data_IF_585971305513
#
_entry.id   IF_585971305513
#
_cell.length_a   1.000
_cell.length_b   1.000
_cell.length_c   1.000
_cell.angle_alpha   90.00
_cell.angle_beta   90.00
_cell.angle_gamma   90.00
#
_symmetry.space_group_name_H-M   'P 1'
#
loop_
_entity.id
_entity.type
_entity.pdbx_description
1 polymer ?
#
# COMPACT_ATOMS: atom_id res chain seq x y z
N UNK A 1 6.14 -32.20 -47.91
CA UNK A 1 7.02 -31.75 -47.02
C UNK A 1 7.72 -32.71 -46.54
N UNK A 2 8.85 -32.81 -46.58
CA UNK A 2 9.57 -33.74 -45.45
C UNK A 2 10.08 -33.74 -44.34
N UNK A 3 9.59 -34.82 -43.26
CA UNK A 3 9.62 -34.72 -42.08
C UNK A 3 10.50 -34.02 -41.16
N UNK A 4 11.99 -34.05 -42.04
CA UNK A 4 12.95 -33.19 -42.05
C UNK A 4 13.00 -31.98 -41.58
N UNK A 5 12.22 -31.26 -42.44
CA UNK A 5 12.07 -29.93 -42.45
C UNK A 5 11.20 -29.26 -41.10
N UNK A 6 10.20 -29.84 -41.08
CA UNK A 6 8.88 -30.16 -39.93
C UNK A 6 9.84 -29.75 -38.52
N UNK A 7 10.85 -31.14 -38.16
CA UNK A 7 11.46 -30.96 -37.25
C UNK A 7 12.44 -29.59 -37.34
N UNK A 8 13.10 -29.57 -38.03
CA UNK A 8 14.28 -28.15 -38.01
C UNK A 8 12.93 -26.97 -38.13
N UNK A 9 11.84 -26.51 -38.43
CA UNK A 9 11.43 -25.12 -38.29
C UNK A 9 10.73 -25.50 -36.55
N UNK A 10 9.85 -27.08 -36.25
CA UNK A 10 10.21 -26.79 -34.80
C UNK A 10 10.61 -27.35 -33.77
N UNK A 11 12.26 -26.62 -34.28
CA UNK A 11 13.77 -26.76 -32.97
C UNK A 11 13.75 -25.38 -33.37
N UNK A 12 13.77 -24.37 -34.77
CA UNK A 12 14.19 -22.98 -34.61
C UNK A 12 12.99 -22.28 -33.96
N UNK A 13 11.61 -22.52 -34.00
CA UNK A 13 10.49 -21.86 -33.34
C UNK A 13 10.60 -22.27 -31.82
N UNK A 14 11.65 -23.51 -31.41
CA UNK A 14 11.73 -23.23 -30.18
C UNK A 14 12.11 -22.68 -29.51
N UNK A 15 13.49 -22.35 -30.42
CA UNK A 15 15.24 -21.76 -29.81
C UNK A 15 14.86 -20.00 -29.85
N UNK A 16 13.79 -19.59 -30.74
CA UNK A 16 13.20 -18.32 -30.58
C UNK A 16 12.29 -18.26 -29.48
N UNK A 17 11.43 -18.71 -29.46
CA UNK A 17 10.42 -18.86 -28.12
C UNK A 17 11.62 -18.62 -26.67
N UNK A 18 12.83 -18.84 -26.64
CA UNK A 18 13.06 -19.22 -25.20
C UNK A 18 14.08 -17.65 -24.63
N UNK A 19 13.44 -17.04 -25.61
CA UNK A 19 14.03 -15.48 -24.76
C UNK A 19 13.09 -14.41 -24.47
N UNK A 20 11.72 -15.10 -24.74
CA UNK A 20 10.23 -14.51 -24.70
C UNK A 20 10.41 -13.83 -23.43
N UNK A 21 10.31 -14.77 -22.32
CA UNK A 21 10.13 -14.60 -21.13
C UNK A 21 10.75 -13.94 -19.94
N UNK A 22 12.51 -13.69 -19.80
CA UNK A 22 12.68 -12.93 -19.29
C UNK A 22 12.64 -11.62 -19.42
N UNK A 23 13.07 -11.31 -20.98
CA UNK A 23 12.84 -10.09 -22.00
C UNK A 23 11.39 -9.23 -21.03
N UNK A 24 10.26 -9.95 -20.99
CA UNK A 24 9.00 -9.45 -20.56
C UNK A 24 8.83 -9.34 -19.35
N UNK A 25 9.69 -10.10 -18.08
CA UNK A 25 9.78 -9.60 -17.09
C UNK A 25 11.08 -8.52 -16.82
N UNK A 26 11.47 -8.55 -17.75
CA UNK A 26 12.69 -6.99 -17.72
C UNK A 26 11.65 -5.63 -18.13
N UNK A 27 10.46 -6.04 -19.14
CA UNK A 27 9.72 -5.24 -19.60
C UNK A 27 8.89 -4.45 -18.54
N UNK A 28 8.00 -5.84 -17.81
CA UNK A 28 7.57 -5.20 -16.85
C UNK A 28 8.16 -4.81 -15.40
N UNK A 29 9.49 -5.07 -14.87
CA UNK A 29 9.92 -4.60 -14.10
C UNK A 29 10.29 -2.74 -14.12
N UNK A 30 10.66 -2.72 -15.62
CA UNK A 30 10.63 -0.72 -15.94
C UNK A 30 9.51 -0.48 -15.86
N UNK A 31 8.88 -0.74 -16.81
CA UNK A 31 6.85 -0.32 -17.17
C UNK A 31 6.58 0.21 -15.26
N UNK A 32 7.00 -1.25 -14.28
CA UNK A 32 6.48 -0.43 -13.03
C UNK A 32 7.33 0.29 -12.39
N UNK A 33 8.86 0.54 -12.73
CA UNK A 33 9.08 1.41 -11.63
C UNK A 33 9.10 2.71 -12.51
N UNK A 34 8.57 3.24 -13.78
CA UNK A 34 8.26 3.87 -14.55
C UNK A 34 6.98 4.63 -14.12
N UNK A 35 6.16 3.60 -13.69
CA UNK A 35 4.56 3.77 -12.98
C UNK A 35 5.01 4.55 -11.60
N UNK A 36 5.90 4.06 -10.76
CA UNK A 36 5.90 4.35 -9.56
C UNK A 36 6.94 5.76 -9.33
N UNK A 37 8.01 5.96 -10.22
CA UNK A 37 8.51 6.99 -10.39
C UNK A 37 7.46 7.95 -11.22
N UNK A 38 6.61 8.20 -11.75
CA UNK A 38 5.38 9.39 -12.60
C UNK A 38 4.48 9.36 -11.36
N UNK A 39 4.20 8.72 -10.31
CA UNK A 39 2.72 8.50 -9.30
C UNK A 39 3.71 9.25 -8.34
N UNK A 40 4.61 9.45 -8.00
CA UNK A 40 5.17 9.69 -6.86
C UNK A 40 5.67 11.51 -7.30
N UNK A 41 6.14 11.88 -9.05
CA UNK A 41 5.94 13.02 -9.52
C UNK A 41 4.73 13.70 -9.42
N UNK A 42 3.62 12.95 -9.48
CA UNK A 42 2.56 13.54 -9.61
C UNK A 42 1.58 13.74 -8.37
N UNK A 43 2.08 12.63 -7.15
CA UNK A 43 1.84 13.38 -5.78
C UNK A 43 2.44 14.78 -5.12
N UNK A 44 3.51 14.92 -5.83
CA UNK A 44 4.70 15.81 -5.01
C UNK A 44 3.92 17.45 -5.89
N UNK A 45 3.74 17.22 -7.53
CA UNK A 45 3.32 18.56 -7.84
C UNK A 45 1.71 18.84 -7.28
N UNK A 46 1.04 17.67 -6.65
CA UNK A 46 -0.40 18.29 -6.22
C UNK A 46 -0.20 18.61 -4.63
N UNK A 47 1.26 18.33 -3.68
CA UNK A 47 1.56 18.33 -2.36
C UNK A 47 1.47 20.08 -1.91
N UNK A 48 1.02 20.70 -1.16
CA UNK A 48 1.52 21.64 -1.09
C UNK A 48 2.86 21.87 -0.02
N UNK A 49 3.82 20.90 0.22
CA UNK A 49 4.67 20.79 0.78
C UNK A 49 5.48 19.42 0.05
N UNK A 50 6.73 19.53 -0.28
CA UNK A 50 7.66 18.51 -0.51
C UNK A 50 8.04 17.68 0.58
N UNK A 51 7.71 16.51 0.08
CA UNK A 51 8.37 15.45 1.14
C UNK A 51 10.00 15.82 1.70
N UNK A 52 10.34 15.12 2.85
CA UNK A 52 11.84 16.05 3.54
C UNK A 52 12.63 14.99 2.80
N UNK A 53 13.90 15.41 2.36
CA UNK A 53 14.81 14.73 1.92
C UNK A 53 15.43 13.22 3.35
N UNK A 54 15.34 11.76 2.22
CA UNK A 54 15.38 10.68 2.82
C UNK A 54 14.19 10.34 3.50
N UNK A 55 12.75 10.71 2.69
CA UNK A 55 11.71 10.11 2.91
C UNK A 55 11.83 9.13 1.58
N UNK A 56 12.11 7.99 2.41
CA UNK A 56 11.64 6.41 0.86
C UNK A 56 10.54 6.43 0.65
N UNK A 57 9.98 6.21 -0.56
CA UNK A 57 8.85 6.14 -1.23
C UNK A 57 9.07 4.99 -2.44
N UNK A 58 8.16 4.90 -2.51
CA UNK A 58 8.45 3.31 -4.09
C UNK A 58 8.73 2.78 -4.80
N UNK A 59 9.25 4.52 -5.55
CA UNK A 59 10.11 4.40 -6.81
C UNK A 59 11.56 4.27 -5.72
N UNK A 60 12.35 5.08 -4.83
CA UNK A 60 13.64 4.56 -4.49
C UNK A 60 13.74 2.74 -4.22
N UNK A 61 13.11 2.14 -4.22
CA UNK A 61 12.38 0.79 -3.59
C UNK A 61 13.14 0.25 -5.54
N UNK A 62 12.35 0.79 -6.43
CA UNK A 62 12.03 0.12 -7.79
C UNK A 62 12.52 1.48 -8.99
N UNK A 63 13.78 1.85 -8.46
CA UNK A 63 14.34 3.04 -9.71
C UNK A 63 14.27 2.21 -11.15
N UNK A 64 13.68 3.07 -12.34
CA UNK A 64 13.97 2.82 -13.38
C UNK A 64 15.11 3.05 -14.46
N UNK A 65 15.37 2.15 -14.93
CA UNK A 65 16.47 2.26 -16.05
C UNK A 65 16.46 3.07 -17.03
N UNK A 66 15.19 3.65 -17.64
CA UNK A 66 14.94 4.41 -19.05
C UNK A 66 14.27 5.80 -17.87
N UNK A 67 14.29 6.86 -18.82
CA UNK A 67 13.60 8.08 -18.75
C UNK A 67 11.78 7.44 -19.01
N UNK A 68 10.96 8.42 -18.00
CA UNK A 68 9.86 8.48 -17.54
C UNK A 68 9.24 9.00 -18.59
N UNK A 69 8.31 8.76 -19.63
CA UNK A 69 7.87 9.68 -20.63
C UNK A 69 6.15 10.64 -19.55
N UNK A 70 6.41 11.85 -18.96
CA UNK A 70 5.45 12.32 -18.76
C UNK A 70 4.24 12.84 -19.74
N UNK A 71 4.12 11.99 -20.66
CA UNK A 71 2.55 12.04 -21.28
C UNK A 71 1.75 11.29 -20.85
N UNK A 72 2.20 10.32 -20.41
CA UNK A 72 1.45 9.07 -19.99
C UNK A 72 1.21 9.41 -18.54
N UNK A 73 0.34 8.38 -18.19
CA UNK A 73 -0.15 7.89 -16.40
C UNK A 73 0.44 7.10 -16.14
N UNK A 74 0.13 7.35 -14.17
CA UNK A 74 0.76 5.79 -13.63
C UNK A 74 -0.01 4.48 -14.13
N UNK A 75 -1.41 4.73 -14.04
CA UNK A 75 -2.14 3.87 -14.27
C UNK A 75 -1.87 2.67 -15.81
N UNK A 76 -1.26 3.79 -17.06
CA UNK A 76 -0.91 3.18 -18.23
C UNK A 76 0.42 2.54 -18.13
N UNK A 77 1.35 3.04 -17.12
CA UNK A 77 2.18 1.89 -16.97
C UNK A 77 2.12 0.52 -16.39
N UNK A 78 1.67 0.93 -15.20
CA UNK A 78 1.12 -0.35 -14.35
C UNK A 78 0.40 -1.46 -15.22
N UNK A 79 -0.67 -1.02 -16.48
CA UNK A 79 -1.06 -1.86 -17.23
C UNK A 79 -0.26 -2.38 -18.20
N UNK A 80 0.64 -1.89 -18.90
CA UNK A 80 1.68 -2.07 -19.53
C UNK A 80 2.67 -3.28 -18.52
N UNK A 81 2.97 -3.20 -17.40
CA UNK A 81 4.01 -4.10 -16.34
C UNK A 81 2.87 -4.99 -16.64
N UNK A 82 1.78 -4.91 -15.88
CA UNK A 82 0.46 -6.04 -15.71
C UNK A 82 0.87 -7.26 -17.18
N UNK A 83 0.83 -6.27 -18.21
CA UNK A 83 0.70 -7.51 -19.64
C UNK A 83 2.11 -8.07 -19.76
N UNK A 84 2.96 -7.07 -19.21
CA UNK A 84 4.56 -8.15 -19.76
C UNK A 84 4.73 -9.09 -18.52
N UNK A 85 4.18 -8.53 -17.48
CA UNK A 85 4.25 -9.73 -16.48
C UNK A 85 4.00 -11.13 -16.71
N UNK A 86 2.25 -11.15 -17.40
CA UNK A 86 1.54 -11.96 -17.75
C UNK A 86 2.14 -12.70 -19.10
N UNK A 87 2.63 -11.88 -19.98
CA UNK A 87 3.48 -12.67 -20.82
C UNK A 87 4.73 -13.38 -20.42
N UNK A 88 5.62 -12.64 -19.32
CA UNK A 88 6.97 -13.13 -19.02
C UNK A 88 6.03 -14.40 -18.47
N UNK A 89 5.06 -14.61 -17.63
CA UNK A 89 4.12 -16.03 -16.99
C UNK A 89 4.15 -16.55 -17.92
N UNK A 90 3.79 -16.63 -18.70
CA UNK A 90 3.83 -17.94 -19.90
C UNK A 90 5.02 -18.68 -20.34
N UNK A 91 5.80 -18.23 -19.91
CA UNK A 91 7.43 -18.89 -20.05
C UNK A 91 7.88 -19.51 -18.92
N UNK A 92 6.86 -19.88 -17.88
CA UNK A 92 7.90 -19.95 -16.26
C UNK A 92 8.75 -20.87 -16.11
N UNK A 93 9.19 -21.61 -16.67
CA UNK A 93 10.32 -22.65 -17.09
C UNK A 93 11.79 -22.21 -17.36
N UNK A 94 11.32 -20.70 -18.24
CA UNK A 94 12.65 -20.36 -18.24
C UNK A 94 12.69 -19.29 -17.47
N UNK A 95 11.98 -18.45 -17.08
CA UNK A 95 11.97 -17.77 -15.57
C UNK A 95 12.66 -18.40 -14.12
N UNK A 96 11.98 -19.76 -14.20
CA UNK A 96 12.57 -20.79 -13.36
C UNK A 96 13.85 -20.67 -13.42
N UNK A 97 14.66 -21.30 -14.77
CA UNK A 97 15.96 -21.28 -14.93
C UNK A 97 16.81 -19.86 -14.96
N UNK A 98 16.16 -19.18 -15.31
CA UNK A 98 16.55 -17.69 -15.31
C UNK A 98 16.92 -16.80 -13.57
N UNK A 99 16.14 -17.75 -12.71
CA UNK A 99 15.93 -17.25 -11.16
C UNK A 99 15.48 -15.70 -10.89
N UNK A 100 13.98 -16.08 -12.01
CA UNK A 100 13.12 -14.47 -12.05
C UNK A 100 11.76 -15.09 -12.23
N UNK A 101 11.11 -16.29 -11.57
CA UNK A 101 9.96 -16.64 -11.45
C UNK A 101 9.43 -15.75 -10.47
N UNK A 102 10.01 -15.93 -9.18
CA UNK A 102 9.41 -14.90 -8.01
C UNK A 102 9.36 -13.57 -8.12
N UNK A 103 10.39 -12.66 -8.45
CA UNK A 103 10.06 -11.42 -8.81
C UNK A 103 9.07 -11.36 -9.99
N UNK A 104 8.71 -11.74 -10.50
CA UNK A 104 8.03 -11.92 -11.85
C UNK A 104 6.03 -11.41 -11.13
N UNK A 105 6.27 -12.91 -10.15
CA UNK A 105 5.16 -12.53 -9.35
C UNK A 105 5.01 -11.61 -8.47
N UNK A 106 5.96 -11.25 -7.68
CA UNK A 106 6.10 -10.02 -7.13
C UNK A 106 5.57 -8.84 -7.87
N UNK A 107 6.22 -8.63 -9.13
CA UNK A 107 6.28 -7.42 -9.74
C UNK A 107 4.81 -7.55 -10.28
N UNK A 108 3.76 -8.56 -10.41
CA UNK A 108 2.61 -8.63 -10.99
C UNK A 108 1.90 -8.48 -9.71
N UNK A 109 2.25 -9.08 -8.55
CA UNK A 109 1.08 -8.67 -7.49
C UNK A 109 1.37 -6.80 -7.19
N UNK A 110 2.27 -6.15 -7.07
CA UNK A 110 2.56 -5.02 -6.70
C UNK A 110 1.99 -4.08 -8.12
N UNK A 111 1.90 -4.73 -9.41
CA UNK A 111 0.97 -4.28 -10.34
C UNK A 111 0.04 -3.78 -10.17
N UNK A 112 -0.63 -5.08 -9.67
CA UNK A 112 -2.13 -5.78 -9.53
C UNK A 112 -2.78 -4.86 -8.21
N UNK A 113 -1.83 -4.38 -6.94
CA UNK A 113 -2.04 -3.48 -5.86
C UNK A 113 -2.22 -2.15 -6.51
N UNK A 114 -1.81 -1.49 -7.49
CA UNK A 114 -1.72 -0.34 -7.75
C UNK A 114 -2.23 0.40 -8.99
N UNK A 115 -3.38 -1.31 -9.65
CA UNK A 115 -4.65 -1.01 -9.79
C UNK A 115 -5.46 -0.71 -9.56
N UNK A 116 -5.99 -1.48 -7.96
CA UNK A 116 -6.56 -1.97 -7.23
C UNK A 116 -7.21 -2.90 -7.43
N UNK A 117 -7.10 -4.13 -8.46
CA UNK A 117 -7.02 -5.20 -8.22
C UNK A 117 -6.15 -6.22 -6.83
N UNK A 118 -7.19 -5.84 -6.40
CA UNK A 118 -6.58 -6.00 -4.36
C UNK A 118 -7.00 -7.54 -4.77
N UNK A 119 -7.41 -8.21 -5.11
CA UNK A 119 -8.38 -10.04 -4.90
C UNK A 119 -6.69 -10.73 -5.75
N UNK A 120 -6.59 -10.04 -6.86
CA UNK A 120 -5.67 -10.60 -7.81
C UNK A 120 -4.22 -10.67 -7.47
N UNK A 121 -3.90 -8.74 -6.74
CA UNK A 121 -2.67 -9.16 -5.76
C UNK A 121 -2.14 -9.75 -4.81
N UNK A 122 -3.35 -9.89 -3.49
CA UNK A 122 -3.36 -10.94 -2.87
C UNK A 122 -2.54 -12.83 -3.31
N UNK A 123 -3.58 -13.07 -4.58
CA UNK A 123 -3.39 -14.38 -5.16
C UNK A 123 -1.80 -14.11 -5.93
N UNK A 124 -1.39 -13.08 -6.66
CA UNK A 124 -0.17 -13.41 -6.94
C UNK A 124 1.17 -13.41 -5.62
N UNK A 125 0.67 -12.73 -5.25
CA UNK A 125 1.22 -12.89 -3.76
C UNK A 125 1.93 -13.70 -3.08
N UNK A 126 0.87 -14.60 -2.79
CA UNK A 126 0.91 -16.15 -2.43
C UNK A 126 1.35 -17.02 -3.26
N UNK A 127 1.75 -16.84 -4.72
CA UNK A 127 2.68 -17.63 -4.91
C UNK A 127 3.64 -17.21 -4.77
N UNK A 128 4.30 -15.78 -5.10
CA UNK A 128 5.57 -14.99 -4.70
C UNK A 128 6.22 -15.92 -3.80
N UNK A 129 5.13 -15.59 -2.30
CA UNK A 129 6.40 -15.43 -1.41
C UNK A 129 7.20 -17.11 -0.87
N UNK A 130 6.45 -18.06 -1.19
CA UNK A 130 7.33 -19.47 -1.10
C UNK A 130 8.68 -19.54 -2.27
N UNK A 131 8.88 -19.12 -3.17
CA UNK A 131 9.48 -19.37 -3.84
C UNK A 131 10.81 -17.90 -3.64
N UNK A 132 10.28 -16.86 -2.88
CA UNK A 132 11.05 -15.33 -2.92
C UNK A 132 12.03 -16.19 -1.30
N UNK A 133 11.11 -17.47 -0.16
CA UNK A 133 11.48 -17.69 0.98
C UNK A 133 12.75 -18.84 0.74
N UNK A 134 12.39 -19.70 -0.53
CA UNK A 134 13.48 -20.55 -0.73
C UNK A 134 14.24 -20.09 -1.83
N UNK A 135 14.30 -18.71 -2.40
CA UNK A 135 16.09 -18.38 -2.87
C UNK A 135 16.95 -17.77 -1.87
N UNK A 136 17.72 -17.94 -2.20
CA UNK A 136 19.60 -17.66 -1.15
C UNK A 136 19.88 -16.74 -1.27
N UNK A 137 19.31 -15.51 -1.41
CA UNK A 137 19.63 -14.32 -1.41
C UNK A 137 20.54 -13.43 -2.62
N UNK A 138 19.75 -12.92 -3.80
CA UNK A 138 19.43 -11.83 -4.13
C UNK A 138 19.20 -10.94 -3.31
N UNK A 139 20.10 -9.49 -3.11
CA UNK A 139 19.15 -8.45 -2.47
C UNK A 139 17.57 -8.04 -2.91
N UNK A 140 17.42 -7.90 -3.91
CA UNK A 140 16.09 -7.79 -4.66
C UNK A 140 15.29 -8.86 -3.96
N UNK A 141 15.75 -10.20 -3.66
CA UNK A 141 14.60 -11.27 -3.29
C UNK A 141 14.40 -10.56 -1.76
N UNK A 142 15.01 -10.42 -0.93
CA UNK A 142 14.74 -9.64 0.33
C UNK A 142 14.03 -8.63 -0.09
N UNK A 143 14.13 -7.75 -0.58
CA UNK A 143 12.94 -6.42 -0.77
C UNK A 143 11.71 -6.94 -1.05
N UNK A 144 11.75 -7.56 -2.04
CA UNK A 144 10.76 -8.29 -2.62
C UNK A 144 9.81 -9.34 -2.25
N UNK A 145 10.61 -9.58 -1.24
CA UNK A 145 9.87 -10.84 0.00
C UNK A 145 9.14 -9.91 1.48
N UNK A 146 9.83 -8.76 1.69
CA UNK A 146 8.90 -8.01 2.39
C UNK A 146 8.11 -6.81 1.89
N UNK A 147 7.97 -6.91 0.37
CA UNK A 147 7.04 -5.80 -0.23
C UNK A 147 5.80 -7.08 -0.53
N UNK A 148 5.80 -8.08 -0.81
CA UNK A 148 5.19 -9.22 -0.67
C UNK A 148 4.15 -9.24 0.22
N UNK A 149 5.02 -9.71 1.68
CA UNK A 149 4.29 -10.04 2.58
C UNK A 149 3.79 -8.64 3.25
N UNK A 150 4.26 -7.68 3.20
CA UNK A 150 3.64 -5.98 3.32
C UNK A 150 2.42 -5.65 2.25
N UNK A 151 2.32 -6.77 1.46
CA UNK A 151 1.11 -6.29 0.82
C UNK A 151 -0.19 -6.09 1.32
N UNK A 152 -0.89 -7.35 1.63
CA UNK A 152 -2.12 -7.17 2.30
C UNK A 152 -2.32 -6.23 3.65
N UNK A 153 -1.35 -5.48 4.36
CA UNK A 153 -1.14 -4.80 4.98
C UNK A 153 -1.38 -3.07 4.40
N UNK A 154 -0.85 -2.87 3.25
CA UNK A 154 -0.86 -2.13 2.40
C UNK A 154 -1.93 -1.80 1.65
N UNK A 155 -2.78 -2.50 1.39
CA UNK A 155 -3.86 -3.08 0.65
C UNK A 155 -5.44 -2.39 1.51
N UNK A 156 -5.12 -2.66 2.88
CA UNK A 156 -5.81 -2.52 4.13
C UNK A 156 -5.74 -1.13 4.30
N UNK A 157 -4.76 -0.35 3.88
CA UNK A 157 -4.21 1.10 4.64
C UNK A 157 -4.85 1.98 3.48
N UNK A 158 -4.67 1.42 2.04
CA UNK A 158 -5.71 2.07 0.67
C UNK A 158 -7.04 1.79 0.78
N UNK A 159 -7.52 0.98 1.44
CA UNK A 159 -8.72 0.72 1.24
C UNK A 159 -9.33 1.12 2.40
N UNK A 160 -8.68 1.65 3.67
CA UNK A 160 -9.05 2.25 4.47
C UNK A 160 -9.36 3.90 4.41
N UNK A 161 -7.91 4.03 3.52
CA UNK A 161 -8.18 5.72 2.62
C UNK A 161 -9.59 5.82 1.91
N UNK A 162 -9.72 4.98 1.70
CA UNK A 162 -11.06 4.81 1.11
C UNK A 162 -12.68 4.68 1.27
N UNK A 163 -12.52 4.30 2.19
CA UNK A 163 -13.66 4.30 3.57
C UNK A 163 -13.54 5.93 3.97
N UNK A 164 -12.57 6.28 4.16
CA UNK A 164 -12.33 8.12 4.85
C UNK A 164 -13.29 8.75 4.27
N UNK A 165 -12.98 8.55 2.69
CA UNK A 165 -13.99 9.23 1.89
C UNK A 165 -15.12 9.06 2.31
N UNK A 166 -15.83 8.47 2.38
CA UNK A 166 -16.83 8.00 2.79
C UNK A 166 -17.72 8.29 4.12
N UNK A 167 -16.78 8.84 5.05
CA UNK A 167 -16.99 9.24 6.29
C UNK A 167 -17.17 10.53 5.99
N UNK A 168 -16.16 11.52 5.13
CA UNK A 168 -16.61 12.56 4.90
C UNK A 168 -17.75 12.95 4.38
N UNK A 169 -18.19 12.20 2.97
CA UNK A 169 -19.39 12.32 2.57
C UNK A 169 -20.52 11.74 3.81
N UNK A 170 -20.88 11.03 4.43
CA UNK A 170 -21.75 11.09 5.45
C UNK A 170 -21.61 12.02 6.34
N UNK A 171 -20.25 12.89 7.04
CA UNK A 171 -20.61 13.81 7.59
C UNK A 171 -20.74 15.49 6.80
N UNK A 172 -21.27 15.49 5.76
CA UNK A 172 -21.57 16.79 4.50
C UNK A 172 -22.91 16.41 4.82
N UNK A 173 -23.74 15.35 5.57
CA UNK A 173 -25.42 15.65 5.73
C UNK A 173 -25.69 15.64 6.99
N UNK A 174 -24.91 16.02 8.03
CA UNK A 174 -25.35 16.75 9.39
C UNK A 174 -26.26 17.78 8.87
N UNK A 175 -26.23 18.58 8.49
CA UNK A 175 -27.56 19.43 8.70
C UNK A 175 -28.82 19.20 8.00
N UNK A 176 -29.02 18.31 7.17
CA UNK A 176 -30.20 17.56 7.29
C UNK A 176 -30.57 16.69 8.42
N UNK A 177 -29.42 16.13 8.95
CA UNK A 177 -29.83 15.32 9.96
C UNK A 177 -29.89 15.90 11.07
N UNK A 178 -29.91 17.37 11.44
CA UNK A 178 -29.92 18.32 12.63
C UNK A 178 -31.52 19.18 12.01
N UNK A 179 -32.25 18.81 11.17
CA UNK A 179 -33.53 19.30 10.89
C UNK A 179 -33.98 17.99 10.79
N UNK A 180 -34.28 16.86 10.84
CA UNK A 180 -34.41 16.09 11.08
C UNK A 180 -34.82 15.32 12.76
N UNK A 181 -34.22 15.68 13.67
CA UNK A 181 -34.80 15.90 15.35
C UNK A 181 -34.27 14.76 15.28
N UNK A 182 -33.85 14.06 16.62
CA UNK A 182 -33.01 13.43 17.08
C UNK A 182 -32.62 11.81 16.81
N UNK A 183 -33.99 11.34 16.03
CA UNK A 183 -33.84 10.12 15.52
C UNK A 183 -32.54 10.20 14.60
N UNK A 184 -32.69 11.29 13.07
CA UNK A 184 -31.85 11.25 12.38
C UNK A 184 -30.44 11.84 12.69
N UNK A 185 -30.41 12.62 13.54
CA UNK A 185 -29.17 12.71 14.19
C UNK A 185 -28.24 11.32 14.78
N UNK A 186 -29.13 10.79 15.75
CA UNK A 186 -28.65 9.60 16.18
C UNK A 186 -28.49 8.45 15.11
N UNK A 187 -28.99 8.07 13.90
CA UNK A 187 -28.86 7.45 12.45
C UNK A 187 -27.08 7.53 12.22
N UNK A 188 -27.72 9.01 11.51
CA UNK A 188 -26.14 9.40 11.08
C UNK A 188 -25.19 9.59 11.63
N UNK A 189 -24.81 9.81 13.02
CA UNK A 189 -24.15 9.57 13.85
C UNK A 189 -23.61 7.59 13.72
N UNK A 190 -24.55 6.73 13.74
CA UNK A 190 -24.14 5.88 14.56
C UNK A 190 -23.95 5.33 12.80
N UNK A 191 -23.84 5.31 11.53
CA UNK A 191 -23.11 5.22 10.27
C UNK A 191 -21.95 5.37 10.57
N UNK A 192 -21.62 6.84 10.81
CA UNK A 192 -20.19 7.24 11.15
C UNK A 192 -19.20 6.43 12.03
N UNK A 193 -19.96 6.51 12.79
CA UNK A 193 -19.15 5.70 13.98
C UNK A 193 -19.01 4.17 13.61
N UNK A 194 -19.68 3.35 12.86
CA UNK A 194 -19.61 2.02 11.94
C UNK A 194 -18.62 2.33 11.08
N UNK A 195 -18.66 3.22 10.39
CA UNK A 195 -17.63 3.00 8.95
C UNK A 195 -16.26 3.23 9.68
N UNK A 196 -15.97 4.44 10.85
CA UNK A 196 -14.95 4.23 11.62
C UNK A 196 -14.43 2.91 12.36
N UNK A 197 -15.63 2.32 12.82
CA UNK A 197 -15.07 1.23 13.48
C UNK A 197 -14.76 0.20 12.20
N UNK A 198 -15.25 -0.32 11.45
CA UNK A 198 -15.03 -1.12 10.10
C UNK A 198 -13.56 -0.39 9.71
N UNK A 199 -13.29 0.25 9.31
CA UNK A 199 -12.23 1.27 8.91
C UNK A 199 -10.97 0.94 9.62
N UNK A 200 -10.69 1.16 11.33
CA UNK A 200 -9.87 1.12 11.78
C UNK A 200 -9.57 -0.08 13.15
N UNK A 201 -11.08 -0.41 13.52
CA UNK A 201 -10.78 -1.21 14.71
C UNK A 201 -10.85 -2.92 14.75
N UNK A 202 -11.83 -3.34 13.46
CA UNK A 202 -11.90 -4.41 13.06
C UNK A 202 -10.64 -5.35 12.70
N UNK A 203 -10.42 -6.45 13.65
CA UNK A 203 -9.21 -7.14 13.91
C UNK A 203 -9.32 -8.38 13.50
N UNK A 204 -10.52 -8.56 12.91
CA UNK A 204 -10.86 -10.07 12.02
C UNK A 204 -9.96 -10.89 11.48
N UNK A 205 -10.19 -12.06 11.21
CA UNK A 205 -9.32 -12.15 9.27
C UNK A 205 -9.49 -11.94 8.66
N UNK A 206 -9.31 -11.27 7.47
CA UNK A 206 -9.65 -10.75 6.25
C UNK A 206 -10.50 -9.30 6.55
N UNK A 207 -10.14 -8.62 7.69
CA UNK A 207 -10.75 -7.27 7.89
C UNK A 207 -9.53 -6.13 6.92
N UNK A 208 -10.42 -5.30 6.62
CA UNK A 208 -9.78 -3.98 5.98
C UNK A 208 -9.40 -2.81 6.65
N UNK A 209 -8.80 -3.16 7.95
CA UNK A 209 -9.04 -2.22 8.80
C UNK A 209 -7.34 -1.28 8.58
N UNK A 210 -7.35 -0.11 9.10
CA UNK A 210 -5.81 0.35 9.59
C UNK A 210 -5.04 -0.69 10.55
N UNK A 211 -5.75 -0.92 12.01
CA UNK A 211 -4.84 -1.71 13.13
C UNK A 211 -4.77 -2.94 12.26
N UNK A 212 -5.41 -4.05 11.52
CA UNK A 212 -4.90 -5.25 10.75
C UNK A 212 -3.54 -4.28 9.42
N UNK A 213 -3.88 -3.43 9.51
CA UNK A 213 -2.69 -3.42 8.15
C UNK A 213 -1.45 -2.72 8.56
N UNK A 214 -1.59 -2.13 10.03
CA UNK A 214 -0.38 -1.88 11.07
C UNK A 214 0.07 -2.74 11.48
N UNK A 215 -0.35 -3.81 11.63
CA UNK A 215 0.41 -5.41 12.65
C UNK A 215 0.87 -5.83 11.66
N UNK A 216 0.01 -6.11 10.20
CA UNK A 216 0.32 -6.61 9.15
C UNK A 216 1.67 -6.22 8.63
N UNK A 217 2.06 -4.78 8.60
CA UNK A 217 3.11 -4.05 8.09
C UNK A 217 4.42 -4.21 9.02
N UNK A 218 3.92 -4.10 10.03
CA UNK A 218 5.05 -4.44 11.35
C UNK A 218 5.60 -5.81 11.12
N UNK A 219 4.85 -6.94 10.96
CA UNK A 219 5.15 -8.44 11.12
C UNK A 219 5.79 -8.52 9.63
N UNK A 220 5.92 -7.97 8.67
CA UNK A 220 6.45 -8.05 7.55
C UNK A 220 7.70 -7.49 7.52
N UNK A 221 8.13 -5.88 8.29
CA UNK A 221 9.50 -5.67 8.25
C UNK A 221 10.36 -6.61 9.56
N UNK A 222 9.93 -6.76 10.77
CA UNK A 222 10.19 -8.37 11.20
C UNK A 222 10.84 -9.20 11.13
N UNK A 223 9.66 -9.87 9.72
CA UNK A 223 10.31 -11.17 9.72
C UNK A 223 11.45 -10.98 8.12
N UNK A 224 11.36 -9.79 7.95
CA UNK A 224 12.28 -9.88 6.60
C UNK A 224 13.90 -8.93 7.06
N UNK A 225 14.86 -10.04 5.99
CA UNK A 225 16.38 -9.50 6.65
C UNK A 225 16.32 -8.25 5.42
N UNK A 226 15.55 -7.49 5.28
CA UNK A 226 15.22 -7.01 4.11
C UNK A 226 16.12 -5.08 4.58
N UNK A 227 17.05 -4.70 3.41
CA UNK A 227 17.77 -3.61 3.79
C UNK A 227 16.66 -2.37 4.38
N UNK A 228 17.53 -1.27 4.91
CA UNK A 228 17.66 0.15 5.67
C UNK A 228 15.79 0.67 4.82
N UNK A 229 16.70 0.87 3.67
CA UNK A 229 15.37 1.30 2.47
C UNK A 229 13.99 0.90 2.90
N UNK A 230 13.11 -0.54 3.03
CA UNK A 230 12.11 -1.09 2.88
C UNK A 230 11.72 -1.23 4.14
N UNK A 231 12.63 -1.17 4.91
CA UNK A 231 12.11 -0.87 6.48
C UNK A 231 11.49 0.66 6.78
N UNK A 232 12.51 1.85 6.17
CA UNK A 232 11.65 2.94 6.45
C UNK A 232 10.46 2.96 5.37
N UNK A 233 10.64 2.62 4.06
CA UNK A 233 9.60 2.74 3.46
C UNK A 233 8.05 2.18 3.72
N UNK A 234 8.00 0.72 4.84
CA UNK A 234 7.32 0.33 5.64
C UNK A 234 6.65 0.76 6.92
N UNK A 235 7.33 1.97 7.25
CA UNK A 235 7.41 2.32 8.39
C UNK A 235 6.43 4.01 7.92
N UNK A 236 7.18 4.69 7.21
CA UNK A 236 6.13 5.61 6.24
C UNK A 236 4.85 4.87 6.18
N UNK A 237 4.50 3.88 5.19
CA UNK A 237 3.67 2.94 4.86
C UNK A 237 2.65 2.91 6.19
N UNK A 238 3.06 2.85 7.72
CA UNK A 238 2.26 2.44 8.99
C UNK A 238 1.95 4.22 9.17
N UNK A 239 2.71 5.51 9.32
CA UNK A 239 2.50 6.35 9.55
C UNK A 239 1.62 6.64 8.68
N UNK A 240 1.26 6.59 7.29
CA UNK A 240 0.61 7.44 6.37
C UNK A 240 -1.07 6.86 6.81
N UNK A 241 -0.74 4.92 7.28
CA UNK A 241 -2.03 5.05 7.50
C UNK A 241 -2.12 5.63 9.14
N UNK A 242 -1.84 5.59 10.03
CA UNK A 242 -1.92 6.24 10.94
C UNK A 242 -2.63 7.99 10.75
N UNK A 243 -1.73 8.75 9.61
CA UNK A 243 -2.70 9.72 9.51
C UNK A 243 -4.30 9.53 8.58
N UNK A 244 -4.33 8.33 8.23
CA UNK A 244 -6.02 8.18 7.82
C UNK A 244 -6.82 7.83 9.09
N UNK A 245 -6.40 7.24 9.96
CA UNK A 245 -6.91 7.38 11.52
C UNK A 245 -7.67 8.12 12.39
N UNK A 246 -6.19 9.52 12.14
CA UNK A 246 -6.13 10.81 12.92
C UNK A 246 -7.64 11.89 12.09
N UNK A 247 -7.68 11.60 10.85
CA UNK A 247 -8.48 11.89 10.16
C UNK A 247 -9.85 11.76 10.47
N UNK A 248 -9.82 10.33 10.28
CA UNK A 248 -11.17 9.60 10.68
C UNK A 248 -11.71 10.02 12.13
N UNK A 249 -11.00 9.49 12.90
CA UNK A 249 -11.45 10.11 14.63
C UNK A 249 -11.75 11.60 14.82
N UNK A 250 -11.25 12.59 13.80
CA UNK A 250 -11.51 14.10 13.42
C UNK A 250 -12.79 14.20 13.48
N UNK A 251 -13.49 13.52 12.05
CA UNK A 251 -14.97 13.78 11.22
C UNK A 251 -15.71 12.79 12.29
N UNK A 252 -15.18 12.24 13.47
CA UNK A 252 -16.43 11.09 14.08
C UNK A 252 -16.30 12.24 15.15
N UNK A 253 -15.08 12.77 15.63
CA UNK A 253 -15.21 13.94 17.12
C UNK A 253 -16.21 15.15 16.83
N UNK A 254 -16.02 15.68 15.14
CA UNK A 254 -17.04 16.88 14.69
C UNK A 254 -18.37 16.44 14.52
N UNK A 255 -18.57 15.57 14.10
CA UNK A 255 -19.71 14.65 13.81
C UNK A 255 -20.51 14.83 15.30
N UNK A 256 -19.97 14.37 16.13
CA UNK A 256 -20.52 13.98 17.78
C UNK A 256 -20.63 15.78 18.17
N UNK A 257 -20.02 16.68 17.97
CA UNK A 257 -20.48 17.83 18.38
C UNK A 257 -21.25 18.78 17.91
N UNK A 258 -21.13 18.07 16.39
CA UNK A 258 -22.13 18.98 15.31
C UNK A 258 -24.25 19.09 15.46
N UNK A 259 -23.43 17.39 15.86
CA UNK A 259 -25.33 15.91 16.16
C UNK A 259 -25.43 16.84 17.52
N UNK A 260 -24.70 17.31 18.34
CA UNK A 260 -24.82 17.35 19.52
C UNK A 260 -25.15 15.67 20.51
N UNK A 261 -24.49 15.10 19.97
CA UNK A 261 -24.78 13.43 20.29
C UNK A 261 -24.57 13.45 21.72
N UNK A 262 -23.80 14.09 22.40
CA UNK A 262 -24.05 14.11 24.07
C UNK A 262 -25.76 13.99 24.83
N UNK A 263 -26.38 14.73 24.41
CA UNK A 263 -27.94 14.78 24.22
C UNK A 263 -29.07 12.98 24.81
N UNK A 264 -28.18 12.76 23.47
CA UNK A 264 -28.18 11.20 23.10
C UNK A 264 -28.04 10.00 23.07
N UNK A 265 -26.70 10.52 23.51
CA UNK A 265 -25.29 9.22 23.48
C UNK A 265 -24.29 10.03 24.56
N UNK A 266 -24.78 10.15 26.79
CA UNK A 266 -23.91 10.55 27.24
C UNK A 266 -22.08 10.03 27.41
N UNK A 267 -22.21 9.08 26.94
CA UNK A 267 -21.12 8.53 27.53
C UNK A 267 -19.89 8.51 26.28
N UNK A 268 -20.58 9.19 25.36
CA UNK A 268 -19.91 8.68 24.04
C UNK A 268 -18.35 9.81 23.78
N UNK A 269 -18.40 10.88 24.74
CA UNK A 269 -16.97 11.52 25.23
C UNK A 269 -16.01 10.41 25.44
N UNK A 270 -16.39 9.83 26.17
CA UNK A 270 -15.45 9.05 26.94
C UNK A 270 -14.40 8.13 25.86
N UNK A 271 -16.08 6.87 25.20
CA UNK A 271 -15.44 6.24 23.77
C UNK A 271 -14.37 7.05 22.72
N UNK A 272 -14.47 8.32 22.47
CA UNK A 272 -13.99 9.31 21.83
C UNK A 272 -12.38 9.29 22.25
N UNK A 273 -12.48 9.69 23.81
CA UNK A 273 -11.16 10.20 24.31
C UNK A 273 -10.09 8.83 24.35
N UNK A 274 -11.11 7.88 24.59
CA UNK A 274 -10.65 6.52 24.24
C UNK A 274 -9.69 6.13 23.13
N UNK A 275 -10.37 6.23 22.35
CA UNK A 275 -9.99 6.60 20.70
C UNK A 275 -8.90 6.84 20.35
N UNK A 276 -8.61 8.35 21.05
CA UNK A 276 -7.85 9.09 20.82
C UNK A 276 -6.50 8.92 21.61
N UNK A 277 -6.25 8.27 22.78
CA UNK A 277 -5.51 7.78 23.27
C UNK A 277 -4.78 6.46 22.79
N UNK A 278 -5.65 5.72 22.35
CA UNK A 278 -4.86 4.06 21.67
C UNK A 278 -4.53 5.09 20.12
N UNK A 279 -4.77 6.24 19.38
CA UNK A 279 -4.45 6.70 18.72
C UNK A 279 -2.82 7.22 18.63
N UNK A 280 -3.41 7.84 19.65
CA UNK A 280 -1.29 8.92 20.40
C UNK A 280 -0.30 7.85 20.54
N UNK A 281 -0.82 6.30 21.22
CA UNK A 281 -0.03 5.85 21.52
C UNK A 281 0.83 4.78 20.41
N UNK A 282 -0.11 4.69 19.47
CA UNK A 282 0.15 3.69 18.28
C UNK A 282 1.15 4.88 17.40
N UNK A 283 0.97 6.42 17.40
CA UNK A 283 1.62 7.50 16.81
C UNK A 283 3.05 7.46 17.13
N UNK A 284 3.21 7.71 18.44
CA UNK A 284 4.55 7.76 19.23
C UNK A 284 5.09 6.21 19.30
N UNK A 285 4.62 5.06 18.98
CA UNK A 285 5.46 3.89 18.87
C UNK A 285 5.79 3.85 17.63
N UNK A 286 5.21 4.07 16.68
CA UNK A 286 5.87 4.07 15.00
C UNK A 286 6.97 5.39 14.74
N UNK A 287 6.73 6.77 15.14
CA UNK A 287 7.50 7.52 15.16
C UNK A 287 8.57 7.22 16.25
N UNK A 288 9.15 6.53 17.62
CA UNK A 288 10.06 6.11 17.87
C UNK A 288 10.77 4.97 17.08
N UNK A 289 10.19 3.97 16.63
CA UNK A 289 10.50 3.55 15.26
C UNK A 289 11.23 3.63 14.50
N UNK A 290 10.74 4.94 13.79
CA UNK A 290 11.15 5.65 12.80
C UNK A 290 12.55 6.35 13.51
N UNK A 291 12.57 7.13 13.84
CA UNK A 291 13.46 7.37 14.52
C UNK A 291 14.91 6.74 14.97
N UNK A 292 14.00 5.59 15.69
CA UNK A 292 15.80 4.28 15.77
C UNK A 292 16.22 3.72 14.32
N UNK A 293 15.47 3.77 13.17
CA UNK A 293 15.79 3.40 12.13
C UNK A 293 16.90 4.29 11.54
N UNK A 294 16.70 5.50 11.46
CA UNK A 294 17.38 6.78 11.03
C UNK A 294 18.37 7.24 11.90
N UNK A 295 19.01 6.53 12.92
CA UNK A 295 20.05 6.55 13.84
C UNK A 295 20.58 8.05 13.76
N UNK A 296 19.93 9.09 13.10
CA UNK A 296 19.81 10.46 13.79
C UNK A 296 18.42 11.25 14.46
N UNK A 297 17.55 9.99 15.43
CA UNK A 297 16.99 10.55 16.04
C UNK A 297 15.98 11.29 15.88
N UNK A 298 15.41 12.29 16.78
CA UNK A 298 13.94 13.12 16.70
C UNK A 298 14.59 14.61 15.54
N UNK A 299 15.40 14.76 15.34
CA UNK A 299 15.92 16.12 15.02
C UNK A 299 15.58 15.42 12.92
N UNK A 300 15.89 14.38 13.21
CA UNK A 300 15.10 13.73 11.28
C UNK A 300 14.44 14.62 10.39
N UNK A 301 14.45 15.17 9.12
CA UNK A 301 13.34 15.74 8.68
C UNK A 301 12.38 14.78 8.22
N UNK A 302 12.61 13.84 7.98
CA UNK A 302 11.40 12.65 7.89
C UNK A 302 10.55 12.69 9.17
N UNK A 303 11.05 12.41 10.55
CA UNK A 303 10.56 12.39 11.58
C UNK A 303 9.71 13.37 12.23
N UNK A 304 10.35 14.48 12.16
CA UNK A 304 9.77 15.85 12.20
C UNK A 304 8.64 16.18 11.43
N UNK A 305 8.38 15.93 10.16
CA UNK A 305 7.53 15.73 9.11
C UNK A 305 6.49 15.23 9.83
N UNK A 306 6.40 13.52 9.92
CA UNK A 306 5.40 12.88 10.45
C UNK A 306 4.96 13.74 11.69
N UNK A 307 5.43 14.08 12.50
CA UNK A 307 5.39 14.21 13.81
C UNK A 307 4.66 15.49 13.87
N UNK A 308 5.20 16.61 12.80
CA UNK A 308 3.90 17.95 12.54
C UNK A 308 2.54 17.47 11.80
N UNK A 309 2.44 16.63 10.86
CA UNK A 309 0.99 15.90 10.47
C UNK A 309 0.53 15.07 11.90
N UNK A 310 0.83 14.14 11.97
CA UNK A 310 0.14 13.17 13.19
C UNK A 310 0.36 13.96 14.87
N UNK A 311 0.62 14.93 15.02
CA UNK A 311 0.32 15.67 16.52
C UNK A 311 -0.50 16.91 16.07
N UNK A 312 -0.82 17.12 15.04
CA UNK A 312 -2.06 18.10 14.80
C UNK A 312 -3.67 17.87 14.66
N UNK A 313 -3.60 16.11 14.64
CA UNK A 313 -4.85 15.63 14.38
C UNK A 313 -5.84 15.45 16.44
#
# INVERSE_FOLDING_TARGET
>A
MSKRYLIQVLMVCLLLASCEAPKAYQQALEAFSQGATLELQQQLAAAESAPPEGMIQLEALYSPSQAVDASRTPATYYGAALAAAETALRGEDQLRKHQMLDNTYAIQALTQWKLSQFAEALASAEMAEPLLMDDQGGENDQRDLAMVRALPGLINLDQAFTRLQQVRLLAAGVEQARAGGETARRELYQQIKAAYQEAVTDESAGATSINRGLALLKRSAELSNADEPVLIYLVNARLAGLDTWGDMLQEVFMASRRLSVSQFLPNEGEWIAGERNRYNLAVAATLEELANLMGVGEDNAVYQFWKSILQGA
#
